data_IF_025761826340
#
_entry.id   IF_025761826340
#
_cell.length_a   1.000
_cell.length_b   1.000
_cell.length_c   1.000
_cell.angle_alpha   90.00
_cell.angle_beta   90.00
_cell.angle_gamma   90.00
#
_symmetry.space_group_name_H-M   'P 1'
#
loop_
_entity.id
_entity.type
_entity.pdbx_description
1 polymer ?
#
# COMPACT_ATOMS: atom_id res chain seq x y z
N UNK A 1 -18.46 27.68 -10.35
CA UNK A 1 -16.46 27.86 -9.91
C UNK A 1 -17.08 27.21 -8.51
N UNK A 2 -17.09 25.73 -8.55
CA UNK A 2 -17.55 25.29 -7.27
C UNK A 2 -16.03 24.47 -6.96
N UNK A 3 -16.07 25.16 -5.88
CA UNK A 3 -14.59 24.78 -4.65
C UNK A 3 -14.85 22.49 -3.89
N UNK A 4 -14.43 22.19 -4.68
CA UNK A 4 -14.67 20.57 -3.89
C UNK A 4 -13.49 20.09 -4.32
N UNK A 5 -12.68 18.67 -3.68
CA UNK A 5 -13.39 18.59 -2.35
C UNK A 5 -11.93 18.55 -1.54
N UNK A 6 -11.19 19.50 -0.46
CA UNK A 6 -10.46 18.64 0.68
C UNK A 6 -11.15 17.21 1.19
N UNK A 7 -10.51 16.26 0.57
CA UNK A 7 -11.52 14.71 1.39
C UNK A 7 -10.91 14.54 3.04
N UNK A 8 -11.06 15.81 3.61
CA UNK A 8 -10.97 15.80 4.74
C UNK A 8 -12.02 14.89 5.36
N UNK A 9 -11.34 14.15 6.33
CA UNK A 9 -11.83 12.66 7.25
C UNK A 9 -13.54 13.74 7.93
N UNK A 10 -13.47 14.57 7.82
CA UNK A 10 -14.59 15.56 8.51
C UNK A 10 -15.65 15.26 8.23
N UNK A 11 -16.50 14.63 7.28
CA UNK A 11 -17.44 14.10 6.87
C UNK A 11 -17.82 13.20 7.77
N UNK A 12 -16.87 12.45 8.57
CA UNK A 12 -17.50 11.35 9.45
C UNK A 12 -17.79 11.69 10.58
N UNK A 13 -18.07 13.12 10.93
CA UNK A 13 -17.54 13.69 12.79
C UNK A 13 -19.18 14.31 13.16
N UNK A 14 -20.33 13.74 12.13
CA UNK A 14 -21.42 14.62 12.60
C UNK A 14 -22.43 13.63 13.41
N UNK A 15 -21.98 11.94 13.81
CA UNK A 15 -23.21 11.32 14.71
C UNK A 15 -22.61 10.60 15.80
N UNK A 16 -21.37 11.02 16.58
CA UNK A 16 -20.76 10.32 17.75
C UNK A 16 -21.35 11.38 18.85
N UNK A 17 -21.89 12.42 18.91
CA UNK A 17 -22.73 12.86 19.68
C UNK A 17 -23.66 12.71 20.40
N UNK A 18 -23.91 11.81 21.61
CA UNK A 18 -24.74 11.49 22.63
C UNK A 18 -24.39 10.67 23.31
N UNK A 19 -23.86 11.20 25.05
CA UNK A 19 -23.59 10.23 25.44
C UNK A 19 -24.85 9.29 26.40
N UNK A 20 -24.68 8.36 27.34
CA UNK A 20 -24.01 8.81 29.10
C UNK A 20 -23.36 7.62 29.51
N UNK A 21 -21.90 7.72 29.89
CA UNK A 21 -20.86 7.00 31.23
C UNK A 21 -21.51 6.08 31.71
N UNK A 22 -20.53 5.08 31.63
CA UNK A 22 -20.43 4.24 33.05
C UNK A 22 -19.03 3.35 33.04
N UNK A 23 -18.33 3.31 33.52
CA UNK A 23 -17.70 1.72 34.52
C UNK A 23 -16.29 1.72 33.97
N UNK A 24 -15.89 1.68 35.48
CA UNK A 24 -14.49 1.50 35.67
C UNK A 24 -14.16 -0.30 35.42
N UNK A 25 -12.71 -0.53 34.94
CA UNK A 25 -12.71 -1.83 35.04
C UNK A 25 -11.32 -2.11 34.84
N UNK A 26 -10.40 -2.68 35.85
CA UNK A 26 -8.78 -2.76 35.98
C UNK A 26 -8.46 -4.07 34.94
N UNK A 27 -7.33 -4.00 34.59
CA UNK A 27 -6.23 -5.05 35.13
C UNK A 27 -6.54 -6.55 34.30
N UNK A 28 -5.17 -7.27 33.21
CA UNK A 28 -4.34 -7.76 33.68
C UNK A 28 -3.22 -8.42 32.72
N UNK A 29 -2.35 -8.04 32.77
CA UNK A 29 -1.07 -8.86 32.04
C UNK A 29 -0.90 -10.19 32.12
N UNK A 30 -0.59 -11.19 31.26
CA UNK A 30 0.45 -12.42 31.33
C UNK A 30 1.22 -12.63 29.80
N UNK A 31 2.33 -12.30 29.83
CA UNK A 31 3.69 -13.62 29.86
C UNK A 31 3.05 -14.83 29.05
N UNK A 32 3.55 -15.70 28.49
CA UNK A 32 4.96 -16.56 28.01
C UNK A 32 5.88 -16.91 27.18
N UNK A 33 7.26 -16.53 27.26
CA UNK A 33 8.28 -17.29 26.48
C UNK A 33 8.14 -18.65 26.70
N UNK A 34 8.70 -19.38 25.81
CA UNK A 34 9.14 -20.64 25.97
C UNK A 34 9.74 -20.90 24.92
N UNK A 35 11.01 -21.19 24.87
CA UNK A 35 12.86 -21.33 24.06
C UNK A 35 12.87 -23.01 23.94
N UNK A 36 13.74 -23.19 22.91
CA UNK A 36 14.30 -24.52 22.65
C UNK A 36 14.78 -25.07 21.39
N UNK A 37 16.67 -25.23 21.47
CA UNK A 37 17.12 -25.58 20.27
C UNK A 37 17.62 -27.10 20.58
N UNK A 38 17.59 -28.02 19.00
CA UNK A 38 18.59 -29.14 19.36
C UNK A 38 19.14 -29.38 18.32
N UNK A 39 20.53 -29.93 18.09
CA UNK A 39 21.23 -29.61 17.40
C UNK A 39 21.76 -30.97 16.96
N UNK A 40 22.94 -31.55 15.97
CA UNK A 40 24.12 -32.46 15.62
C UNK A 40 23.22 -33.30 14.40
N UNK A 41 24.21 -34.07 13.43
CA UNK A 41 25.35 -34.83 13.39
C UNK A 41 25.79 -34.88 11.69
N UNK A 42 26.91 -35.15 11.69
CA UNK A 42 28.00 -35.17 10.58
C UNK A 42 27.86 -35.93 9.40
N UNK A 43 28.64 -35.68 8.55
CA UNK A 43 29.40 -36.37 7.55
C UNK A 43 30.05 -37.81 7.39
N UNK A 44 30.14 -38.77 6.25
CA UNK A 44 31.60 -39.09 5.99
C UNK A 44 31.90 -38.70 4.56
N UNK A 45 32.94 -38.57 3.83
CA UNK A 45 33.51 -38.66 2.64
C UNK A 45 33.84 -40.20 2.29
N UNK A 46 34.02 -39.67 0.74
CA UNK A 46 35.30 -40.65 -0.01
C UNK A 46 35.31 -40.07 -1.22
N UNK A 47 36.44 -40.32 -1.26
CA UNK A 47 37.81 -39.72 -3.05
C UNK A 47 37.49 -40.90 -3.58
N UNK A 48 38.50 -40.86 -4.88
CA UNK A 48 39.05 -40.46 -5.93
C UNK A 48 39.08 -40.68 -7.58
N UNK A 49 39.66 -40.40 -8.20
CA UNK A 49 40.52 -40.72 -9.30
C UNK A 49 40.14 -40.40 -10.75
N UNK A 50 40.90 -39.48 -11.43
CA UNK A 50 41.49 -39.74 -12.62
C UNK A 50 40.94 -40.35 -14.08
N UNK A 51 41.27 -38.74 -14.78
CA UNK A 51 42.04 -39.63 -16.23
C UNK A 51 41.96 -37.91 -17.42
N UNK A 52 42.66 -37.79 -17.76
CA UNK A 52 42.73 -36.14 -18.72
C UNK A 52 42.28 -36.68 -19.90
N UNK A 53 41.83 -36.00 -21.17
CA UNK A 53 42.24 -36.19 -22.76
C UNK A 53 42.10 -34.26 -22.67
N UNK A 54 42.75 -33.97 -23.25
CA UNK A 54 42.49 -32.21 -24.78
C UNK A 54 42.49 -32.35 -25.83
N UNK A 55 41.07 -32.16 -25.77
CA UNK A 55 40.18 -32.09 -27.10
C UNK A 55 40.18 -30.50 -27.54
N UNK A 56 40.81 -30.42 -28.45
CA UNK A 56 41.24 -29.46 -29.35
C UNK A 56 39.75 -28.63 -29.85
N UNK A 57 39.20 -27.20 -29.08
CA UNK A 57 38.29 -27.09 -29.51
C UNK A 57 38.53 -25.68 -30.41
N UNK A 58 37.71 -25.84 -31.56
CA UNK A 58 38.03 -24.40 -32.48
C UNK A 58 37.40 -22.79 -31.74
N UNK A 59 37.93 -21.92 -32.19
CA UNK A 59 38.05 -20.64 -30.80
C UNK A 59 36.62 -20.38 -31.35
N UNK A 60 35.47 -20.84 -30.20
CA UNK A 60 34.11 -19.96 -29.83
C UNK A 60 34.34 -18.50 -29.86
N UNK A 61 33.64 -17.94 -30.99
CA UNK A 61 32.85 -16.76 -31.18
C UNK A 61 32.65 -16.55 -29.60
N UNK A 62 32.81 -15.36 -28.55
CA UNK A 62 32.97 -15.03 -27.78
C UNK A 62 31.09 -14.30 -27.73
N UNK A 63 30.31 -14.42 -27.70
CA UNK A 63 29.23 -13.35 -27.66
C UNK A 63 29.36 -12.62 -26.56
N UNK A 64 29.81 -11.50 -27.43
CA UNK A 64 30.13 -10.09 -26.84
C UNK A 64 28.56 -9.85 -25.54
N UNK A 65 28.59 -9.64 -24.26
CA UNK A 65 27.46 -9.12 -23.75
C UNK A 65 26.78 -8.76 -24.21
N UNK A 66 25.86 -8.82 -24.68
CA UNK A 66 24.73 -8.20 -24.86
C UNK A 66 23.97 -7.18 -24.04
N UNK A 67 24.54 -6.02 -24.13
CA UNK A 67 24.32 -4.94 -22.86
C UNK A 67 22.79 -5.09 -22.50
N UNK A 68 22.80 -5.39 -21.19
CA UNK A 68 20.64 -5.60 -20.84
C UNK A 68 20.90 -4.45 -21.09
N UNK A 69 19.18 -4.49 -21.40
CA UNK A 69 18.52 -3.36 -21.68
C UNK A 69 18.10 -2.55 -20.63
N UNK A 70 19.07 -1.69 -20.17
CA UNK A 70 18.74 -0.62 -19.26
C UNK A 70 17.46 -0.12 -19.71
N UNK A 71 16.37 -0.80 -18.63
CA UNK A 71 14.90 -0.24 -18.65
C UNK A 71 14.57 0.99 -18.76
N UNK A 72 14.38 1.97 -19.85
CA UNK A 72 13.96 2.96 -20.12
C UNK A 72 13.04 3.32 -18.67
N UNK A 73 13.15 4.28 -18.40
CA UNK A 73 11.98 5.37 -17.34
C UNK A 73 10.93 5.54 -18.11
N UNK A 74 9.39 5.28 -17.90
CA UNK A 74 8.58 5.34 -18.61
C UNK A 74 8.20 6.44 -19.58
N UNK A 75 7.62 6.55 -20.83
CA UNK A 75 7.22 8.10 -21.02
C UNK A 75 6.33 8.95 -19.95
N UNK A 76 5.99 10.04 -20.52
CA UNK A 76 5.02 10.62 -19.87
C UNK A 76 3.66 10.00 -20.09
N UNK A 77 3.40 9.82 -21.11
CA UNK A 77 1.75 8.78 -21.44
C UNK A 77 1.90 8.00 -20.48
N UNK A 78 2.56 7.02 -20.78
CA UNK A 78 2.93 5.79 -19.84
C UNK A 78 2.68 5.84 -18.22
N UNK A 79 3.44 6.75 -18.09
CA UNK A 79 3.57 6.92 -16.52
C UNK A 79 1.91 7.59 -15.47
N UNK A 80 1.41 8.76 -16.99
CA UNK A 80 -0.03 8.31 -16.64
C UNK A 80 -1.04 7.86 -16.89
N UNK A 81 -0.99 6.90 -17.30
CA UNK A 81 -1.75 5.72 -17.25
C UNK A 81 -1.52 4.52 -16.64
N UNK A 82 -0.28 4.53 -16.22
CA UNK A 82 0.23 3.39 -15.05
C UNK A 82 0.09 3.90 -13.62
N UNK A 83 0.27 5.33 -13.50
CA UNK A 83 -0.05 6.18 -11.83
C UNK A 83 -1.81 6.14 -11.97
N UNK A 84 -2.26 5.97 -12.82
CA UNK A 84 -4.25 5.88 -12.73
C UNK A 84 -4.56 4.66 -12.77
N UNK A 85 -3.89 3.77 -13.36
CA UNK A 85 -4.16 2.22 -12.55
C UNK A 85 -4.20 1.54 -11.64
N UNK A 86 -2.76 1.87 -11.17
CA UNK A 86 -1.97 1.69 -9.58
C UNK A 86 -2.96 2.61 -8.12
N UNK A 87 -3.37 3.56 -8.37
CA UNK A 87 -4.42 4.54 -7.91
C UNK A 87 -5.80 4.17 -7.86
N UNK A 88 -6.50 3.72 -8.85
CA UNK A 88 -8.01 3.47 -9.05
C UNK A 88 -8.63 2.36 -7.88
N UNK A 89 -7.87 1.56 -7.93
CA UNK A 89 -8.56 0.86 -6.64
C UNK A 89 -8.47 1.13 -5.54
N UNK A 90 -7.43 1.84 -5.14
CA UNK A 90 -7.33 2.33 -3.73
C UNK A 90 -8.86 3.76 -3.51
N UNK A 91 -8.37 4.01 -4.32
CA UNK A 91 -9.57 5.31 -4.62
C UNK A 91 -11.23 4.86 -4.48
N UNK A 92 -11.38 3.89 -5.48
CA UNK A 92 -12.62 3.25 -5.72
C UNK A 92 -13.17 2.44 -4.00
N UNK A 93 -12.08 1.87 -3.09
CA UNK A 93 -12.65 1.63 -1.91
C UNK A 93 -12.44 2.24 -1.20
N UNK A 94 -12.06 3.65 -0.95
CA UNK A 94 -12.28 4.78 -0.20
C UNK A 94 -13.47 5.05 -0.50
N UNK A 95 -13.79 5.60 -1.41
CA UNK A 95 -15.43 6.06 -2.02
C UNK A 95 -16.47 4.89 -0.74
N UNK A 96 -16.00 3.46 -1.90
CA UNK A 96 -17.00 2.58 -1.15
C UNK A 96 -16.83 2.56 0.20
N UNK A 97 -16.16 2.70 1.36
CA UNK A 97 -15.95 3.04 2.82
C UNK A 97 -17.09 4.31 2.69
N UNK A 98 -16.54 5.41 2.73
CA UNK A 98 -17.46 6.31 2.86
C UNK A 98 -18.72 6.08 2.69
N UNK A 99 -19.09 5.55 1.60
CA UNK A 99 -20.80 5.63 0.93
C UNK A 99 -21.05 4.65 2.08
N UNK A 100 -20.77 3.75 1.99
CA UNK A 100 -21.03 2.37 2.99
C UNK A 100 -21.57 2.80 4.28
N UNK A 101 -20.46 3.96 4.98
CA UNK A 101 -20.69 4.51 6.29
C UNK A 101 -21.11 5.52 6.23
N UNK A 102 -21.78 6.08 5.24
CA UNK A 102 -23.09 7.53 5.22
C UNK A 102 -24.32 6.89 5.15
N UNK A 103 -24.21 5.92 4.66
CA UNK A 103 -25.50 5.23 4.31
C UNK A 103 -26.45 4.05 5.22
N UNK A 104 -25.21 4.34 6.35
CA UNK A 104 -25.71 3.01 8.02
C UNK A 104 -25.18 1.87 7.55
N UNK A 105 -24.58 1.64 6.43
CA UNK A 105 -24.48 -0.13 6.60
C UNK A 105 -24.25 -0.88 7.77
N UNK A 106 -24.62 -2.13 8.07
CA UNK A 106 -24.28 -2.81 9.12
C UNK A 106 -22.67 -2.76 9.37
N UNK A 107 -22.09 -3.27 10.63
CA UNK A 107 -20.85 -3.03 11.16
C UNK A 107 -20.11 -4.37 10.50
N UNK A 108 -20.70 -5.45 9.71
CA UNK A 108 -20.14 -6.50 8.87
C UNK A 108 -19.93 -5.86 7.56
N UNK A 109 -20.83 -4.70 7.09
CA UNK A 109 -20.45 -4.65 5.80
C UNK A 109 -19.45 -3.09 5.90
N UNK A 110 -19.67 -2.58 7.06
CA UNK A 110 -18.20 -1.74 7.02
C UNK A 110 -16.90 -2.27 7.51
N UNK A 111 -16.40 -3.45 7.81
CA UNK A 111 -15.49 -4.09 7.82
C UNK A 111 -14.81 -4.95 7.01
N UNK A 112 -16.03 -5.48 6.17
CA UNK A 112 -15.48 -5.89 4.81
C UNK A 112 -14.66 -4.86 3.50
N UNK A 113 -15.13 -3.59 3.77
CA UNK A 113 -14.89 -2.53 2.85
C UNK A 113 -13.69 -1.90 3.78
N UNK A 114 -13.46 -1.62 5.12
CA UNK A 114 -12.45 -1.29 5.61
C UNK A 114 -10.67 -1.95 5.14
N UNK A 115 -11.30 -3.49 5.44
CA UNK A 115 -10.05 -4.62 4.86
C UNK A 115 -10.11 -4.48 3.11
N UNK A 116 -10.98 -3.87 2.70
CA UNK A 116 -10.52 -3.76 1.11
C UNK A 116 -9.62 -2.71 0.68
N UNK A 117 -9.81 -1.26 1.61
CA UNK A 117 -9.36 -0.26 1.38
C UNK A 117 -7.92 -0.90 2.56
N UNK A 118 -7.70 -1.14 3.22
CA UNK A 118 -5.86 -1.68 3.93
C UNK A 118 -5.52 -2.49 2.51
N UNK A 119 -6.31 -3.99 1.88
CA UNK A 119 -5.70 -4.19 0.97
C UNK A 119 -5.07 -3.64 -0.40
N UNK A 120 -6.05 -2.63 -0.63
CA UNK A 120 -5.91 -1.78 -1.75
C UNK A 120 -4.77 -0.74 -1.74
N UNK A 121 -4.30 -0.26 -0.56
CA UNK A 121 -3.80 0.65 0.13
C UNK A 121 -2.18 -0.18 0.02
N UNK A 122 -2.13 -1.31 0.74
CA UNK A 122 -1.10 -1.87 0.36
C UNK A 122 -0.59 -2.29 -0.53
N UNK A 123 -1.72 -2.46 -1.76
CA UNK A 123 -0.87 -3.03 -2.71
C UNK A 123 -0.77 -1.98 -3.83
N UNK A 124 -1.39 -0.71 -3.82
CA UNK A 124 -0.60 0.58 -4.45
C UNK A 124 0.62 0.95 -3.93
N UNK A 125 0.60 1.06 -2.98
CA UNK A 125 2.28 1.55 -2.06
C UNK A 125 3.36 0.21 -2.72
N UNK A 126 3.19 -0.91 -3.15
CA UNK A 126 4.27 -1.58 -3.60
C UNK A 126 4.11 -1.44 -5.21
N UNK A 127 2.81 -1.61 -5.53
CA UNK A 127 3.25 -0.99 -7.19
C UNK A 127 3.50 0.40 -7.42
N UNK A 128 3.45 1.46 -7.15
CA UNK A 128 4.10 2.79 -6.36
C UNK A 128 5.29 2.16 -6.92
N UNK A 129 5.79 2.02 -5.44
CA UNK A 129 7.47 1.36 -5.36
C UNK A 129 8.20 1.06 -6.48
N UNK A 130 7.58 -0.17 -7.07
CA UNK A 130 8.42 -1.17 -8.30
C UNK A 130 8.07 -0.25 -9.49
N UNK A 131 7.36 0.56 -9.96
CA UNK A 131 7.21 1.33 -11.11
C UNK A 131 8.94 2.43 -11.42
N UNK A 132 8.88 2.32 -12.18
CA UNK A 132 10.12 2.78 -12.91
C UNK A 132 9.83 4.57 -13.46
N UNK A 133 9.57 5.63 -12.43
CA UNK A 133 9.08 6.73 -12.79
C UNK A 133 9.88 7.65 -13.53
N UNK A 134 9.87 8.43 -14.60
CA UNK A 134 10.23 9.03 -14.66
C UNK A 134 11.05 10.24 -13.64
N UNK A 135 12.47 10.82 -13.70
CA UNK A 135 12.95 11.66 -12.80
C UNK A 135 12.24 12.25 -12.01
N UNK A 136 11.16 13.39 -13.09
CA UNK A 136 10.62 14.73 -12.68
C UNK A 136 9.23 14.04 -11.39
N UNK A 137 9.04 12.64 -11.49
CA UNK A 137 7.95 11.94 -10.92
C UNK A 137 8.56 11.06 -9.53
N UNK A 138 9.69 10.90 -9.24
CA UNK A 138 10.28 10.54 -8.24
C UNK A 138 10.01 10.44 -6.76
N UNK A 139 10.39 12.09 -7.06
CA UNK A 139 10.27 12.73 -5.28
C UNK A 139 8.93 12.60 -4.98
N UNK A 140 7.68 13.15 -5.26
CA UNK A 140 6.07 13.44 -4.90
C UNK A 140 5.89 11.76 -5.26
N UNK A 141 5.99 10.96 -5.99
CA UNK A 141 6.25 9.52 -5.29
C UNK A 141 6.79 8.77 -4.40
N UNK A 142 7.63 8.91 -4.26
CA UNK A 142 8.53 9.08 -2.72
C UNK A 142 7.39 9.13 -1.41
N UNK A 143 6.85 11.00 -1.82
CA UNK A 143 5.96 11.68 -0.65
C UNK A 143 4.84 10.65 -0.57
N UNK A 144 3.84 10.32 -1.51
CA UNK A 144 2.70 9.86 -1.84
C UNK A 144 2.71 8.29 -1.16
N UNK A 145 3.86 7.34 -1.47
CA UNK A 145 4.25 6.39 -0.73
C UNK A 145 4.26 6.38 0.82
N UNK A 146 5.57 7.48 1.24
CA UNK A 146 5.36 7.56 2.67
C UNK A 146 4.25 8.01 3.01
N UNK A 147 3.65 8.58 2.80
CA UNK A 147 1.91 9.35 3.51
C UNK A 147 0.72 8.03 3.42
N UNK A 148 1.11 7.39 1.89
CA UNK A 148 0.00 5.87 1.92
C UNK A 148 0.74 4.77 2.95
N UNK A 149 1.87 4.86 3.29
CA UNK A 149 2.55 3.77 4.65
C UNK A 149 1.74 4.31 5.74
N UNK A 150 2.02 5.70 6.06
CA UNK A 150 1.98 6.32 7.31
C UNK A 150 0.45 6.44 8.24
N UNK A 151 -0.82 5.68 6.91
CA UNK A 151 -2.01 5.83 6.78
C UNK A 151 -2.23 4.56 7.21
N UNK A 152 -1.21 3.40 6.53
CA UNK A 152 -1.63 1.63 6.50
C UNK A 152 -1.80 1.18 8.15
N UNK A 153 -1.37 1.70 8.93
CA UNK A 153 -1.68 1.43 10.20
C UNK A 153 -3.16 1.47 11.05
N UNK A 154 -3.47 2.56 10.21
CA UNK A 154 -4.81 3.18 10.77
C UNK A 154 -5.94 2.17 9.47
N UNK A 155 -5.66 2.30 8.49
CA UNK A 155 -6.46 0.98 7.66
C UNK A 155 -6.81 -0.25 8.82
N UNK A 156 -5.44 -1.01 9.13
CA UNK A 156 -5.35 -2.23 9.98
C UNK A 156 -6.46 -1.73 11.00
N UNK A 157 -6.70 -0.59 11.54
CA UNK A 157 -7.44 -0.52 13.16
C UNK A 157 -8.99 -0.40 12.32
N UNK A 158 -9.34 -0.12 11.58
CA UNK A 158 -10.37 0.47 10.93
C UNK A 158 -11.32 -1.00 10.35
N UNK A 159 -10.20 -1.75 9.84
CA UNK A 159 -10.57 -3.20 9.62
C UNK A 159 -10.52 -4.17 10.60
N UNK A 160 -10.15 -3.60 11.50
CA UNK A 160 -10.09 -4.36 13.32
C UNK A 160 -11.64 -4.24 13.86
N UNK A 161 -11.99 -3.18 13.82
CA UNK A 161 -13.09 -2.24 15.05
C UNK A 161 -14.11 -3.43 15.28
N UNK A 162 -14.34 -2.65 16.63
CA UNK A 162 -15.06 -3.80 17.31
C UNK A 162 -16.57 -2.51 17.29
N UNK A 163 -16.31 -1.29 16.51
CA UNK A 163 -17.29 -0.62 16.84
C UNK A 163 -17.28 0.68 15.53
N UNK A 164 -18.78 1.44 15.60
CA UNK A 164 -18.73 2.35 14.36
C UNK A 164 -17.92 3.43 14.46
N UNK A 165 -17.79 4.02 16.20
CA UNK A 165 -16.98 4.83 16.76
C UNK A 165 -15.19 4.68 16.39
N UNK A 166 -15.27 3.59 17.01
CA UNK A 166 -13.50 3.07 16.32
C UNK A 166 -13.11 2.90 14.99
N UNK A 167 -14.18 2.42 14.32
CA UNK A 167 -13.51 3.03 12.81
C UNK A 167 -13.86 4.39 11.82
N UNK A 168 -14.69 5.25 12.68
CA UNK A 168 -14.87 6.73 12.57
C UNK A 168 -13.13 6.87 12.46
N UNK A 169 -12.94 7.35 13.71
CA UNK A 169 -11.80 7.30 14.56
C UNK A 169 -10.11 6.89 13.69
N UNK A 170 -10.42 5.56 13.42
CA UNK A 170 -9.23 5.46 12.58
C UNK A 170 -9.48 6.01 11.22
N UNK A 171 -10.55 6.40 10.71
CA UNK A 171 -10.45 7.19 9.29
C UNK A 171 -9.91 7.71 9.16
N UNK A 172 -10.72 9.10 10.56
CA UNK A 172 -10.03 10.49 10.94
C UNK A 172 -8.64 9.92 10.61
N UNK A 173 -7.78 9.05 11.73
CA UNK A 173 -6.33 8.82 11.56
C UNK A 173 -5.96 8.85 10.27
N UNK A 174 -6.29 7.81 9.47
CA UNK A 174 -5.83 7.58 8.08
C UNK A 174 -6.06 8.95 7.31
N UNK A 175 -7.03 9.40 7.59
CA UNK A 175 -7.18 10.89 6.37
C UNK A 175 -6.25 12.24 6.90
N UNK A 176 -5.45 11.83 8.04
CA UNK A 176 -4.21 12.97 7.94
C UNK A 176 -3.21 12.87 7.28
N UNK A 177 -3.22 11.80 6.77
CA UNK A 177 -2.45 10.65 6.04
C UNK A 177 -2.67 10.61 4.36
N UNK A 178 -3.72 11.27 3.93
CA UNK A 178 -4.58 11.16 2.54
C UNK A 178 -3.57 11.29 1.73
N UNK A 179 -2.35 12.03 1.47
CA UNK A 179 -1.38 11.91 0.11
C UNK A 179 -1.78 13.39 -0.67
N UNK A 180 -2.75 13.95 -0.31
CA UNK A 180 -3.22 14.93 -1.07
C UNK A 180 -2.71 15.75 -2.14
N UNK A 181 -1.50 16.37 -0.81
CA UNK A 181 -0.57 17.21 -1.24
C UNK A 181 0.57 16.57 -2.71
N UNK A 182 0.94 15.41 -2.46
CA UNK A 182 1.60 14.78 -3.43
C UNK A 182 1.08 14.03 -4.24
N UNK A 183 0.30 13.48 -4.36
CA UNK A 183 -1.10 13.45 -5.46
C UNK A 183 -1.22 14.31 -6.61
N UNK A 184 -1.84 15.56 -5.90
CA UNK A 184 -1.91 16.70 -6.55
C UNK A 184 -0.67 17.30 -7.59
N UNK A 185 0.46 17.18 -6.72
CA UNK A 185 1.92 17.27 -7.95
C UNK A 185 2.17 16.46 -8.61
N UNK A 186 1.67 15.13 -8.28
CA UNK A 186 2.14 14.24 -9.35
C UNK A 186 0.83 14.42 -10.63
N UNK A 187 -0.39 14.52 -10.59
CA UNK A 187 -1.46 14.87 -11.18
C UNK A 187 -0.89 16.20 -12.20
N UNK A 188 -0.50 17.27 -11.86
CA UNK A 188 -0.03 18.23 -12.14
C UNK A 188 0.98 17.98 -13.16
N UNK A 189 2.01 17.34 -12.63
CA UNK A 189 3.33 17.21 -13.70
C UNK A 189 2.97 15.91 -14.88
N UNK A 190 1.75 15.19 -14.77
CA UNK A 190 1.44 14.12 -15.37
C UNK A 190 0.41 14.54 -16.62
N UNK A 191 0.14 16.16 -16.08
CA UNK A 191 -1.09 16.75 -16.70
C UNK A 191 -2.38 16.43 -16.83
N UNK A 192 -2.66 15.54 -15.83
CA UNK A 192 -4.01 15.24 -15.28
C UNK A 192 -4.76 16.24 -14.54
N UNK A 193 -6.07 16.11 -15.14
CA UNK A 193 -6.86 17.34 -13.58
C UNK A 193 -6.98 16.94 -12.15
N UNK A 194 -7.84 17.50 -11.47
CA UNK A 194 -7.61 17.28 -10.26
C UNK A 194 -8.61 15.88 -9.94
N UNK A 195 -8.45 15.77 -8.82
CA UNK A 195 -9.32 14.50 -8.73
C UNK A 195 -10.53 14.53 -8.71
N UNK A 196 -11.45 13.40 -8.98
CA UNK A 196 -13.17 13.68 -9.03
C UNK A 196 -13.60 12.23 -8.32
N UNK A 197 -14.33 12.59 -7.37
CA UNK A 197 -15.05 11.53 -6.79
C UNK A 197 -15.66 10.49 -7.80
N UNK A 198 -16.47 11.63 -8.64
CA UNK A 198 -17.14 11.29 -9.48
C UNK A 198 -16.96 10.38 -10.66
N UNK A 199 -15.87 10.04 -10.72
CA UNK A 199 -15.15 8.93 -11.92
C UNK A 199 -15.08 7.52 -11.12
N UNK A 200 -15.67 7.37 -9.56
CA UNK A 200 -15.43 6.59 -9.20
C UNK A 200 -16.51 5.22 -8.13
N UNK A 201 -17.52 6.19 -8.45
CA UNK A 201 -19.01 6.23 -7.86
C UNK A 201 -19.62 5.09 -8.10
#
# INVERSE_FOLDING_TARGET
MRQLATVTAAALLVLAGCAPTAGEGLRTQAVAETTGPNVTTASPASTPSVAATPTVSAPKVTPSPTAKPSATPLSKEQARERYLLIVEPYNRSLEGLEKAFNTGKPMSELLLVAARVEDSNATQIRALRTTRWPANLRAPIGDLIAESNAAQQYWRRAAAAGTRQELGEAVVAAGRHDGSEPAGTIRKRLGLGSYDENDYS
#
